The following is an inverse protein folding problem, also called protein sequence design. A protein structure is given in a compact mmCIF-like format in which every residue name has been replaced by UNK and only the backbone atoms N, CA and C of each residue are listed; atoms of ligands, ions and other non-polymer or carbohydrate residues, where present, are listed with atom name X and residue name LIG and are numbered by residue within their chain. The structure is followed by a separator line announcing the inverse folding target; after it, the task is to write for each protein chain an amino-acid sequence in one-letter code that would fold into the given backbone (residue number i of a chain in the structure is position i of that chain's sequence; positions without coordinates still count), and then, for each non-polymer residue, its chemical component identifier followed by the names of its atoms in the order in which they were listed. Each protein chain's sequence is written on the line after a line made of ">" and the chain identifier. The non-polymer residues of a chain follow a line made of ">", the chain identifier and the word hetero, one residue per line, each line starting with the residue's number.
data_IF_141786286341
#
_entry.id   IF_141786286341
#
_cell.length_a   1.000
_cell.length_b   1.000
_cell.length_c   1.000
_cell.angle_alpha   90.00
_cell.angle_beta   90.00
_cell.angle_gamma   90.00
#
_symmetry.space_group_name_H-M   'P 1'
#
loop_
_entity.id
_entity.type
_entity.pdbx_description
1 polymer ?
#
# COMPACT_ATOMS: atom_id res chain seq x y z
N UNK A 1 33.69 12.77 10.80
CA UNK A 1 34.56 12.37 11.96
C UNK A 1 33.95 12.64 13.24
N UNK A 2 33.73 13.59 13.80
CA UNK A 2 32.79 14.40 14.58
C UNK A 2 31.54 13.54 15.11
N UNK A 3 31.08 13.30 14.65
CA UNK A 3 29.78 11.94 14.63
C UNK A 3 30.16 10.97 15.52
N UNK A 4 31.75 9.99 15.23
CA UNK A 4 32.32 9.29 15.53
C UNK A 4 33.03 9.20 16.86
N UNK A 5 33.30 10.82 16.81
CA UNK A 5 33.32 10.91 18.36
C UNK A 5 33.28 11.25 19.74
N UNK A 6 31.84 11.82 19.59
CA UNK A 6 31.09 11.40 20.37
C UNK A 6 30.00 10.42 20.32
N UNK A 7 29.42 9.37 19.31
CA UNK A 7 28.70 8.41 19.28
C UNK A 7 29.51 7.01 19.05
N UNK A 8 30.82 6.71 19.24
CA UNK A 8 31.50 5.70 18.99
C UNK A 8 31.75 5.39 17.41
N UNK A 9 32.71 4.21 17.49
CA UNK A 9 32.38 3.78 15.79
C UNK A 9 30.79 3.34 15.21
N UNK A 10 29.83 3.27 15.83
CA UNK A 10 28.63 2.58 15.17
C UNK A 10 28.29 4.03 14.18
N UNK A 11 28.87 5.31 14.85
CA UNK A 11 28.33 6.39 14.31
C UNK A 11 29.32 6.80 12.47
N UNK A 12 29.41 5.81 12.50
CA UNK A 12 30.58 6.06 10.87
C UNK A 12 29.42 6.34 9.44
N UNK A 13 28.27 5.62 9.72
CA UNK A 13 27.20 6.37 8.74
C UNK A 13 26.78 7.48 9.17
N UNK A 14 27.04 8.24 10.02
CA UNK A 14 25.78 9.05 10.73
C UNK A 14 25.39 9.27 12.09
N UNK A 15 24.17 10.06 12.54
CA UNK A 15 23.73 9.74 13.47
C UNK A 15 22.10 10.81 13.47
N UNK A 16 21.42 10.08 13.55
CA UNK A 16 19.66 10.97 13.98
C UNK A 16 19.67 10.76 15.01
N UNK A 17 20.07 12.35 15.63
CA UNK A 17 19.51 12.77 16.95
C UNK A 17 17.52 12.91 16.98
N UNK A 18 17.21 12.34 17.65
CA UNK A 18 15.54 12.39 17.53
C UNK A 18 15.07 13.11 19.20
N UNK A 19 14.48 14.16 19.69
CA UNK A 19 14.29 14.83 20.50
C UNK A 19 12.81 15.20 20.40
N UNK A 20 12.16 14.24 21.35
CA UNK A 20 10.64 14.67 21.39
C UNK A 20 10.31 16.03 22.04
N UNK A 21 8.77 15.92 21.35
CA UNK A 21 8.43 17.67 21.95
C UNK A 21 8.18 17.98 22.98
N UNK A 22 8.36 19.50 23.61
CA UNK A 22 8.24 18.92 25.05
C UNK A 22 7.37 20.30 25.60
N UNK A 23 7.04 20.73 26.68
CA UNK A 23 5.85 21.68 26.85
C UNK A 23 7.06 22.31 27.29
N UNK A 24 6.40 24.01 26.89
CA UNK A 24 7.19 25.18 27.09
C UNK A 24 6.88 26.22 28.09
N UNK A 25 7.64 26.66 28.75
CA UNK A 25 6.73 27.55 30.04
C UNK A 25 6.17 28.36 29.35
N UNK A 26 4.76 29.60 29.85
CA UNK A 26 4.14 30.23 29.66
C UNK A 26 2.91 29.96 29.06
N UNK A 27 2.35 30.11 27.54
CA UNK A 27 1.02 30.26 27.14
C UNK A 27 0.83 28.65 26.44
N UNK A 28 -0.46 28.07 26.74
CA UNK A 28 -0.90 26.58 26.51
C UNK A 28 -0.67 27.18 24.92
N UNK A 29 -0.23 26.35 24.33
CA UNK A 29 -0.10 26.09 22.48
C UNK A 29 -1.29 24.74 22.53
N UNK A 30 -1.82 25.00 21.21
CA UNK A 30 -3.23 24.29 20.98
C UNK A 30 -2.40 24.07 19.04
N UNK A 31 -2.00 23.12 18.97
CA UNK A 31 -1.96 22.75 17.28
C UNK A 31 -2.87 21.70 16.61
N UNK A 32 -3.64 21.73 15.85
CA UNK A 32 -4.55 20.93 15.14
C UNK A 32 -3.86 21.00 13.92
N UNK A 33 -4.03 19.57 13.12
CA UNK A 33 -3.60 19.45 11.83
C UNK A 33 -4.75 18.44 11.04
N UNK A 34 -4.95 18.72 9.78
CA UNK A 34 -5.94 18.16 9.08
C UNK A 34 -5.58 17.78 7.95
N UNK A 35 -5.31 16.54 7.42
CA UNK A 35 -5.32 16.56 6.08
C UNK A 35 -6.12 15.50 5.30
N UNK A 36 -6.96 16.00 3.74
CA UNK A 36 -7.42 14.85 3.35
C UNK A 36 -6.28 14.48 2.04
N UNK A 37 -6.45 13.35 1.25
CA UNK A 37 -5.96 13.44 0.11
C UNK A 37 -6.27 12.50 -0.57
N UNK A 38 -6.69 12.80 -2.02
CA UNK A 38 -7.82 12.17 -2.77
C UNK A 38 -6.87 11.32 -3.50
N UNK A 39 -6.55 9.84 -4.22
CA UNK A 39 -5.75 9.34 -4.96
C UNK A 39 -6.66 8.63 -6.38
N UNK A 40 -6.01 8.33 -7.30
CA UNK A 40 -6.37 7.84 -8.38
C UNK A 40 -5.52 7.12 -9.40
N UNK A 41 -5.75 6.32 -10.28
CA UNK A 41 -4.86 5.61 -10.71
C UNK A 41 -5.36 6.35 -12.16
N UNK A 42 -3.45 7.07 -12.74
CA UNK A 42 -3.71 7.96 -13.49
C UNK A 42 -3.55 7.50 -14.91
N UNK A 43 -2.74 6.50 -15.19
CA UNK A 43 -2.56 6.18 -16.40
C UNK A 43 -2.40 4.19 -15.86
N UNK A 44 -3.03 3.59 -17.06
CA UNK A 44 -3.19 2.27 -17.14
C UNK A 44 -2.43 1.58 -18.58
N UNK A 45 -1.66 0.96 -18.34
CA UNK A 45 -0.99 0.12 -19.73
C UNK A 45 -2.26 -0.01 -20.95
N UNK A 46 -1.92 0.08 -21.93
CA UNK A 46 -2.72 -0.69 -22.86
C UNK A 46 -2.62 -1.80 -23.14
N UNK A 47 -3.57 -2.80 -23.25
CA UNK A 47 -4.05 -4.21 -23.76
C UNK A 47 -4.31 -4.34 -25.27
N UNK A 48 -3.91 -5.45 -25.51
CA UNK A 48 -4.52 -5.68 -27.01
C UNK A 48 -6.14 -6.37 -26.85
N UNK A 49 -6.82 -5.57 -27.44
CA UNK A 49 -8.41 -6.43 -28.10
C UNK A 49 -8.44 -6.03 -29.32
N UNK A 50 -7.58 -7.24 -30.08
CA UNK A 50 -8.19 -8.05 -31.00
C UNK A 50 -8.07 -9.65 -31.04
N UNK A 51 -7.31 -10.30 -30.42
CA UNK A 51 -7.10 -11.70 -30.34
C UNK A 51 -8.03 -11.97 -28.89
N UNK A 52 -8.64 -13.01 -28.69
CA UNK A 52 -8.99 -14.00 -28.07
C UNK A 52 -8.00 -14.03 -26.78
N UNK A 53 -8.58 -15.15 -25.99
CA UNK A 53 -7.35 -15.61 -25.13
C UNK A 53 -6.89 -16.74 -25.46
N UNK A 54 -6.21 -18.13 -25.71
CA UNK A 54 -5.63 -19.04 -26.12
C UNK A 54 -4.08 -18.55 -26.93
N UNK A 55 -3.66 -19.53 -27.07
CA UNK A 55 -2.64 -19.47 -28.60
C UNK A 55 -2.67 -20.38 -29.39
N UNK A 56 -2.45 -20.31 -30.52
CA UNK A 56 -1.74 -21.66 -31.43
C UNK A 56 -0.91 -21.97 -31.14
N UNK A 57 -0.20 -23.43 -31.58
CA UNK A 57 0.54 -24.44 -31.31
C UNK A 57 0.80 -24.86 -32.35
N UNK A 58 1.90 -24.89 -33.15
CA UNK A 58 2.55 -25.75 -34.15
C UNK A 58 3.11 -27.10 -33.59
N UNK A 59 1.95 -27.87 -34.18
CA UNK A 59 2.07 -29.62 -34.07
C UNK A 59 3.22 -30.20 -35.14
N UNK A 60 4.02 -31.22 -34.80
CA UNK A 60 5.10 -31.80 -35.28
C UNK A 60 5.12 -33.35 -35.17
N UNK A 61 5.57 -34.27 -35.72
CA UNK A 61 5.60 -35.46 -35.59
C UNK A 61 6.69 -35.63 -35.16
N UNK A 62 6.89 -37.53 -34.90
CA UNK A 62 8.22 -37.85 -34.27
C UNK A 62 9.23 -37.53 -34.89
N UNK A 63 9.11 -36.87 -36.21
CA UNK A 63 10.56 -37.02 -37.23
C UNK A 63 10.61 -35.15 -37.30
N UNK A 64 9.92 -34.46 -36.59
CA UNK A 64 10.36 -33.27 -36.19
C UNK A 64 9.42 -32.75 -37.98
N UNK A 65 8.57 -33.23 -38.79
CA UNK A 65 7.69 -32.40 -39.43
C UNK A 65 6.26 -31.69 -39.21
N UNK A 66 6.20 -31.01 -39.31
CA UNK A 66 4.91 -30.10 -39.16
C UNK A 66 3.82 -30.83 -39.67
N UNK A 67 2.97 -31.07 -38.37
CA UNK A 67 1.72 -31.74 -38.82
C UNK A 67 0.36 -30.59 -38.71
N UNK A 68 0.17 -29.83 -38.26
CA UNK A 68 -0.47 -28.62 -38.12
C UNK A 68 -0.67 -27.63 -37.32
N UNK A 69 -1.59 -27.42 -36.79
CA UNK A 69 -1.99 -26.03 -35.46
C UNK A 69 -2.86 -26.27 -34.99
N UNK A 70 -3.05 -26.36 -34.06
CA UNK A 70 -3.71 -26.68 -32.48
C UNK A 70 -4.12 -25.23 -31.75
N UNK A 71 -5.20 -25.22 -31.60
CA UNK A 71 -5.46 -23.95 -30.58
C UNK A 71 -5.45 -24.49 -28.92
N UNK A 72 -5.13 -23.84 -28.49
CA UNK A 72 -4.75 -24.06 -26.95
C UNK A 72 -5.60 -22.75 -25.87
N UNK A 73 -6.75 -23.42 -25.51
CA UNK A 73 -7.50 -22.41 -24.76
C UNK A 73 -6.14 -22.18 -23.14
N UNK A 74 -5.52 -21.42 -23.22
CA UNK A 74 -4.94 -21.04 -21.93
C UNK A 74 -4.80 -19.65 -21.27
N UNK A 75 -5.99 -19.52 -20.33
CA UNK A 75 -6.54 -18.52 -19.39
C UNK A 75 -5.91 -17.06 -19.31
N UNK A 76 -4.03 -17.34 -19.17
CA UNK A 76 -3.06 -16.30 -19.02
C UNK A 76 -2.58 -15.85 -20.63
N UNK A 77 -3.21 -16.04 -21.66
CA UNK A 77 -2.14 -15.84 -22.95
C UNK A 77 -3.90 -15.45 -23.91
N UNK A 78 -2.95 -14.37 -24.45
CA UNK A 78 -4.37 -13.56 -25.21
C UNK A 78 -3.49 -13.46 -26.85
N UNK A 79 -3.40 -14.64 -27.39
CA UNK A 79 -2.91 -14.96 -29.03
C UNK A 79 -3.54 -15.87 -29.57
N UNK A 80 -4.78 -15.83 -29.16
CA UNK A 80 -6.19 -17.13 -29.99
C UNK A 80 -6.50 -16.16 -31.41
N UNK A 81 -7.93 -16.81 -31.51
CA UNK A 81 -8.11 -16.03 -33.07
C UNK A 81 -8.67 -14.65 -32.90
N UNK A 82 -8.82 -13.90 -34.19
CA UNK A 82 -9.18 -12.68 -33.89
C UNK A 82 -10.26 -12.86 -33.70
N UNK A 83 -10.98 -11.67 -32.87
CA UNK A 83 -12.33 -11.80 -32.58
C UNK A 83 -12.55 -10.18 -33.06
N UNK A 84 -13.94 -10.13 -32.82
CA UNK A 84 -14.82 -8.78 -32.74
C UNK A 84 -15.56 -8.55 -31.79
N UNK A 85 -16.05 -9.65 -30.85
CA UNK A 85 -17.00 -9.45 -30.00
C UNK A 85 -16.29 -8.04 -29.22
N UNK A 86 -17.22 -8.08 -28.09
CA UNK A 86 -16.99 -6.84 -26.81
C UNK A 86 -16.00 -7.21 -26.23
N UNK A 87 -15.05 -6.10 -26.04
CA UNK A 87 -14.31 -6.00 -24.53
C UNK A 87 -14.51 -5.59 -23.39
N UNK A 88 -14.04 -5.50 -22.61
CA UNK A 88 -14.14 -5.39 -20.97
C UNK A 88 -13.05 -4.75 -20.65
N UNK A 89 -12.95 -3.69 -20.09
CA UNK A 89 -11.81 -2.31 -19.18
C UNK A 89 -11.53 -3.51 -18.09
N UNK A 90 -11.39 -4.47 -17.85
CA UNK A 90 -11.18 -5.04 -16.65
C UNK A 90 -9.78 -4.59 -15.75
N UNK A 91 -9.07 -4.14 -16.29
CA UNK A 91 -7.91 -3.65 -15.85
C UNK A 91 -8.36 -2.16 -15.13
N UNK A 92 -8.96 -1.41 -15.91
CA UNK A 92 -9.73 -0.09 -15.58
C UNK A 92 -10.88 -0.28 -14.26
N UNK A 93 -11.81 -1.28 -14.31
CA UNK A 93 -12.64 -1.71 -13.15
C UNK A 93 -12.17 -2.17 -11.93
N UNK A 94 -10.87 -2.59 -12.26
CA UNK A 94 -10.55 -3.26 -10.66
C UNK A 94 -9.81 -2.31 -9.52
N UNK A 95 -9.36 -1.23 -10.02
CA UNK A 95 -8.52 -0.07 -9.64
C UNK A 95 -9.94 0.76 -8.94
N UNK A 96 -9.76 1.38 -7.48
CA UNK A 96 -10.47 1.86 -7.07
C UNK A 96 -9.74 3.71 -6.64
N UNK A 97 -10.70 4.27 -6.18
CA UNK A 97 -10.19 5.81 -5.91
C UNK A 97 -9.74 5.37 -4.22
N UNK A 98 -8.52 5.67 -4.30
CA UNK A 98 -8.23 6.04 -2.68
C UNK A 98 -8.10 7.23 -1.87
N UNK A 99 -8.04 7.39 -0.95
CA UNK A 99 -8.22 8.53 -0.04
C UNK A 99 -7.45 7.94 1.25
N UNK A 100 -6.99 9.29 1.75
CA UNK A 100 -6.05 9.17 3.21
C UNK A 100 -6.44 10.54 4.13
N UNK A 101 -7.01 10.18 5.28
CA UNK A 101 -7.36 10.86 6.29
C UNK A 101 -6.16 11.13 7.22
N UNK A 102 -5.33 11.81 7.37
CA UNK A 102 -4.13 11.85 8.41
C UNK A 102 -4.92 13.58 9.69
N UNK A 103 -5.04 13.27 10.77
CA UNK A 103 -5.74 13.69 11.70
C UNK A 103 -4.93 14.05 12.92
N UNK A 104 -4.17 14.82 13.37
CA UNK A 104 -3.09 15.30 14.40
C UNK A 104 -3.79 16.35 15.69
N UNK A 105 -4.02 16.03 16.65
CA UNK A 105 -3.91 17.42 17.64
C UNK A 105 -2.76 17.05 18.48
N UNK A 106 -2.39 18.26 19.09
CA UNK A 106 -1.64 18.39 20.32
C UNK A 106 -1.59 19.59 21.52
N UNK A 107 -1.74 19.62 22.58
CA UNK A 107 -1.20 20.30 23.68
C UNK A 107 -0.42 20.50 23.96
N UNK A 108 0.30 21.90 24.61
CA UNK A 108 1.60 22.04 25.49
C UNK A 108 1.29 23.23 26.09
N UNK A 109 2.07 22.64 27.07
CA UNK A 109 2.10 23.96 27.88
C UNK A 109 3.20 24.04 29.52
N UNK A 110 2.82 25.15 29.69
CA UNK A 110 3.59 24.67 31.63
C UNK A 110 3.82 26.23 31.76
N UNK A 111 4.48 26.14 33.02
CA UNK A 111 5.08 27.59 34.34
C UNK A 111 6.94 26.51 34.20
N UNK A 112 7.21 27.46 35.16
CA UNK A 112 8.36 27.47 35.48
C UNK A 112 8.76 25.87 35.99
N UNK A 113 7.94 25.67 36.86
CA UNK A 113 7.98 24.27 37.72
C UNK A 113 7.24 22.76 37.27
N UNK A 114 6.72 22.96 36.28
CA UNK A 114 5.97 21.58 35.53
C UNK A 114 5.75 22.59 34.13
N UNK A 115 5.92 21.17 32.99
CA UNK A 115 5.68 21.16 31.69
C UNK A 115 4.75 20.06 30.94
N UNK A 116 4.52 20.21 30.29
CA UNK A 116 3.62 18.97 29.73
C UNK A 116 3.55 19.41 28.58
N UNK A 117 3.35 17.90 27.39
CA UNK A 117 2.87 18.18 25.84
C UNK A 117 2.44 16.62 26.29
N UNK A 118 0.92 16.57 25.41
CA UNK A 118 -0.03 15.83 24.77
C UNK A 118 -0.34 15.84 23.53
N UNK A 119 0.11 14.47 22.75
CA UNK A 119 -0.58 14.45 21.55
C UNK A 119 -1.51 13.09 20.98
N UNK A 120 -2.24 13.25 20.22
CA UNK A 120 -3.14 12.19 19.84
C UNK A 120 -2.63 12.78 18.08
N UNK A 121 -2.95 11.21 17.21
CA UNK A 121 -2.93 11.35 16.12
C UNK A 121 -3.42 9.84 15.63
N UNK A 122 -4.65 10.29 14.63
CA UNK A 122 -5.20 9.20 13.79
C UNK A 122 -5.09 9.54 12.05
N UNK A 123 -4.58 8.35 11.49
CA UNK A 123 -4.27 7.83 9.90
C UNK A 123 -4.90 7.63 9.32
N UNK A 124 -5.73 7.13 8.54
CA UNK A 124 -6.47 6.21 7.71
C UNK A 124 -6.55 6.20 6.41
N UNK A 125 -6.04 5.32 5.83
CA UNK A 125 -5.67 5.11 4.54
C UNK A 125 -6.13 3.78 3.49
N UNK A 126 -7.29 4.32 2.67
CA UNK A 126 -7.52 3.50 1.86
C UNK A 126 -6.67 3.37 0.38
N UNK A 127 -6.14 2.52 -0.09
CA UNK A 127 -5.51 1.94 -1.11
C UNK A 127 -6.37 2.29 -2.74
N UNK A 128 -5.54 2.51 -3.21
CA UNK A 128 -6.11 2.51 -5.04
C UNK A 128 -6.42 1.08 -5.46
N UNK A 129 -5.40 0.12 -4.16
CA UNK A 129 -6.36 -1.67 -4.81
C UNK A 129 -6.96 -1.82 -3.89
N UNK A 130 -7.97 -2.75 -4.31
CA UNK A 130 -8.99 -2.72 -3.55
C UNK A 130 -8.44 -4.00 -2.50
N UNK A 131 -9.03 -4.00 -0.88
CA UNK A 131 -8.35 -4.53 -0.10
C UNK A 131 -7.10 -4.26 0.56
N UNK A 132 -6.98 -3.05 0.34
CA UNK A 132 -5.30 -2.24 1.07
C UNK A 132 -5.78 -1.23 1.40
N UNK A 133 -5.34 -0.96 3.19
CA UNK A 133 -5.78 -0.07 3.57
C UNK A 133 -4.03 -0.02 4.70
N UNK A 134 -4.66 0.93 5.03
CA UNK A 134 -3.67 1.62 6.24
C UNK A 134 -4.51 2.23 7.73
N UNK A 135 -4.60 2.18 8.65
CA UNK A 135 -5.33 2.66 9.76
C UNK A 135 -4.10 2.51 11.19
N UNK A 136 -3.83 4.06 11.45
CA UNK A 136 -2.65 4.27 12.85
C UNK A 136 -3.94 4.88 13.74
N UNK A 137 -3.35 4.85 14.98
CA UNK A 137 -3.70 5.38 16.35
C UNK A 137 -2.20 6.13 16.37
N UNK A 138 -2.07 7.00 17.62
CA UNK A 138 -0.91 7.22 18.08
C UNK A 138 -0.80 8.35 19.43
N UNK A 139 -0.60 8.20 20.24
CA UNK A 139 -0.90 8.70 21.54
C UNK A 139 0.57 8.85 22.01
N UNK A 140 0.84 10.08 22.58
CA UNK A 140 2.12 10.49 23.15
C UNK A 140 2.00 11.60 24.26
N UNK A 141 2.06 11.18 25.31
CA UNK A 141 2.55 12.44 26.51
C UNK A 141 3.91 12.34 27.09
N UNK A 142 4.22 13.75 27.54
CA UNK A 142 5.59 14.37 27.79
C UNK A 142 5.27 15.41 28.96
N UNK A 143 5.79 14.83 30.27
CA UNK A 143 5.67 15.46 31.32
C UNK A 143 7.17 15.95 31.68
N UNK A 144 7.39 17.13 32.45
CA UNK A 144 8.10 17.74 33.45
C UNK A 144 8.15 18.37 34.54
N UNK A 145 8.26 17.62 35.78
CA UNK A 145 8.09 18.44 37.12
C UNK A 145 9.26 18.54 38.06
N UNK A 146 9.66 20.09 38.37
CA UNK A 146 10.72 20.71 38.94
C UNK A 146 10.08 20.91 40.75
N UNK A 147 10.71 20.43 41.36
CA UNK A 147 10.17 20.19 43.02
C UNK A 147 11.81 20.53 43.48
N UNK A 148 11.90 21.95 43.88
CA UNK A 148 13.35 22.43 44.52
C UNK A 148 14.72 21.98 43.89
N UNK A 149 15.28 20.99 44.20
CA UNK A 149 16.75 21.03 43.25
C UNK A 149 16.10 19.35 42.70
N UNK A 150 15.28 19.03 42.36
CA UNK A 150 14.89 17.50 41.83
C UNK A 150 13.95 18.13 40.44
N UNK A 151 14.49 17.26 39.13
CA UNK A 151 13.67 17.27 37.87
C UNK A 151 13.09 15.51 37.67
N UNK A 152 12.22 15.63 37.63
CA UNK A 152 10.94 14.61 37.35
C UNK A 152 10.90 14.72 35.72
N UNK A 153 11.39 13.70 35.16
CA UNK A 153 10.88 13.47 33.75
C UNK A 153 10.10 12.35 33.40
N UNK A 154 8.63 12.79 32.53
CA UNK A 154 8.14 11.58 32.65
C UNK A 154 7.59 11.18 30.72
N UNK A 155 7.64 10.10 30.41
CA UNK A 155 7.47 10.10 28.91
C UNK A 155 6.73 8.69 28.69
N UNK A 156 5.21 8.69 27.74
CA UNK A 156 4.48 7.63 27.57
C UNK A 156 4.44 8.02 26.01
N UNK A 157 4.10 7.12 25.55
CA UNK A 157 3.98 6.67 23.82
C UNK A 157 3.34 5.48 23.66
N UNK A 158 1.88 5.52 22.97
CA UNK A 158 1.28 4.31 22.63
C UNK A 158 1.05 4.56 21.14
N UNK A 159 0.94 3.54 20.00
CA UNK A 159 0.19 3.35 18.97
C UNK A 159 0.21 1.90 18.93
N UNK A 160 -0.81 1.86 17.81
CA UNK A 160 -1.65 0.61 17.18
C UNK A 160 -1.53 1.09 15.84
N UNK A 161 -1.58 0.21 14.72
CA UNK A 161 -1.29 -0.02 13.25
C UNK A 161 -1.83 -1.28 12.69
N UNK A 162 -2.86 -1.26 12.12
CA UNK A 162 -3.59 -1.92 11.33
C UNK A 162 -2.76 -2.04 9.68
N UNK A 163 -3.31 -3.43 8.89
CA UNK A 163 -2.81 -3.08 7.57
C UNK A 163 -3.30 -4.06 7.11
N UNK A 164 -4.15 -3.46 6.06
CA UNK A 164 -4.97 -4.34 4.59
C UNK A 164 -4.40 -4.70 3.95
N UNK A 165 -3.39 -5.93 3.59
CA UNK A 165 -2.44 -6.22 2.09
C UNK A 165 -3.57 -7.44 1.58
N UNK A 166 -3.92 -6.85 -0.17
CA UNK A 166 -3.85 -7.88 -1.25
C UNK A 166 -2.71 -8.35 -1.53
N UNK A 167 -2.37 -9.80 -1.92
CA UNK A 167 -0.70 -10.22 -2.52
C UNK A 167 -1.37 -9.70 -3.95
N UNK A 168 -0.27 -8.02 -4.04
CA UNK A 168 -0.42 -7.39 -5.15
C UNK A 168 0.92 -8.12 -6.10
N UNK A 169 1.74 -9.09 -5.96
CA UNK A 169 3.01 -8.99 -6.83
C UNK A 169 3.11 -10.81 -6.81
N UNK A 170 3.33 -11.41 -7.95
CA UNK A 170 3.79 -12.62 -8.07
C UNK A 170 5.66 -12.50 -8.28
N UNK A 171 5.88 -13.19 -7.44
CA UNK A 171 7.66 -13.34 -7.60
C UNK A 171 7.47 -13.62 -9.74
N UNK A 172 8.54 -12.61 -9.98
CA UNK A 172 9.00 -12.59 -11.47
C UNK A 172 9.25 -13.94 -11.98
N UNK A 173 9.27 -14.99 -11.22
CA UNK A 173 10.07 -16.71 -11.34
C UNK A 173 9.42 -17.69 -10.73
N UNK A 174 7.77 -17.32 -10.18
CA UNK A 174 7.72 -18.74 -9.68
C UNK A 174 6.31 -18.58 -10.59
N UNK A 175 6.34 -19.91 -10.49
CA UNK A 175 5.42 -20.72 -11.41
C UNK A 175 4.06 -20.92 -11.26
N UNK A 176 3.60 -20.18 -10.10
CA UNK A 176 2.08 -19.91 -9.38
C UNK A 176 2.30 -18.79 -9.42
N UNK A 177 2.07 -18.06 -10.51
CA UNK A 177 2.01 -16.81 -10.21
C UNK A 177 0.61 -15.99 -10.03
N UNK A 178 0.88 -15.67 -8.64
CA UNK A 178 -0.20 -15.46 -7.41
C UNK A 178 -0.44 -13.99 -7.27
N UNK A 179 -1.23 -13.72 -7.60
CA UNK A 179 -1.50 -11.81 -6.96
C UNK A 179 -2.51 -10.65 -7.72
N UNK A 180 -3.16 -9.99 -7.11
CA UNK A 180 -4.41 -9.53 -8.08
C UNK A 180 -3.92 -8.68 -9.08
N UNK A 181 -3.09 -8.20 -9.28
CA UNK A 181 -2.27 -7.55 -10.21
C UNK A 181 -1.82 -7.96 -11.60
N UNK A 182 -1.07 -9.31 -11.36
CA UNK A 182 -0.72 -10.29 -12.04
C UNK A 182 -2.38 -11.12 -12.63
N UNK A 183 -3.14 -11.19 -11.62
CA UNK A 183 -4.12 -11.82 -12.40
C UNK A 183 -5.25 -10.82 -13.46
N UNK A 184 -5.22 -9.73 -12.85
CA UNK A 184 -5.72 -8.61 -13.72
C UNK A 184 -4.89 -8.27 -14.78
N UNK A 185 -4.13 -8.42 -15.03
CA UNK A 185 -3.11 -7.67 -16.16
C UNK A 185 -3.26 -8.86 -17.43
N UNK A 186 -3.20 -10.03 -17.13
CA UNK A 186 -2.89 -11.56 -17.46
C UNK A 186 -4.67 -11.99 -17.95
N UNK A 187 -5.59 -10.98 -17.72
CA UNK A 187 -7.62 -11.77 -17.98
C UNK A 187 -7.38 -11.05 -19.34
N UNK A 188 -8.39 -12.12 -19.78
CA UNK A 188 -8.70 -11.44 -21.23
C UNK A 188 -9.36 -10.50 -21.45
N UNK A 189 -9.61 -9.45 -22.30
CA UNK A 189 -10.24 -8.02 -22.34
C UNK A 189 -12.00 -8.80 -22.94
N UNK A 190 -12.19 -10.16 -23.64
CA UNK A 190 -13.14 -10.62 -23.85
C UNK A 190 -13.97 -11.07 -22.65
N UNK A 191 -13.20 -11.56 -21.78
CA UNK A 191 -14.01 -12.08 -20.46
C UNK A 191 -14.42 -11.06 -19.21
N UNK A 192 -15.22 -10.82 -18.94
CA UNK A 192 -15.36 -9.71 -17.79
C UNK A 192 -15.18 -10.78 -16.66
N UNK A 193 -14.31 -9.76 -15.71
CA UNK A 193 -13.22 -10.01 -14.58
C UNK A 193 -14.66 -10.25 -13.24
N UNK A 194 -15.35 -9.12 -13.55
CA UNK A 194 -16.50 -9.38 -12.07
C UNK A 194 -17.49 -10.14 -12.46
N UNK A 195 -17.58 -10.83 -13.35
CA UNK A 195 -18.63 -12.57 -14.13
C UNK A 195 -17.41 -13.11 -13.56
N UNK A 196 -17.53 -14.00 -11.68
CA UNK A 196 -16.43 -14.69 -11.66
C UNK A 196 -17.39 -15.99 -10.70
N UNK A 197 -18.30 -15.98 -10.78
CA UNK A 197 -19.69 -16.55 -10.22
C UNK A 197 -20.93 -17.07 -11.70
N UNK A 198 -21.36 -18.36 -11.54
CA UNK A 198 -22.19 -18.80 -12.60
C UNK A 198 -23.93 -18.19 -11.58
N UNK A 199 -24.46 -18.82 -11.89
CA UNK A 199 -26.05 -18.52 -11.61
C UNK A 199 -26.41 -19.27 -10.38
N UNK A 200 -25.52 -20.64 -10.29
CA UNK A 200 -25.70 -21.56 -9.54
C UNK A 200 -24.75 -21.34 -8.15
N UNK A 201 -24.14 -19.64 -8.19
CA UNK A 201 -23.03 -19.46 -7.46
C UNK A 201 -21.67 -20.41 -7.77
N UNK A 202 -21.73 -21.83 -8.34
CA UNK A 202 -20.47 -22.07 -8.80
C UNK A 202 -19.10 -21.17 -9.44
N UNK A 203 -17.86 -21.42 -9.27
CA UNK A 203 -16.98 -20.65 -9.70
C UNK A 203 -16.46 -20.92 -11.26
N UNK A 204 -16.22 -19.86 -12.11
CA UNK A 204 -15.56 -20.11 -13.58
C UNK A 204 -14.50 -20.85 -13.43
#
# INVERSE_FOLDING_TARGET
>A
PAAAALYGSRAANGVILITTKKGKEGVVEVNINSKFTASWVKSLPQTQRQYARGYMEDQYDSKKNYTGTVFNDFAYTSWGEKSNAATYDNIGDFFQGGNIFDESASVAGGTKNSKFYLSGSYYDQVGVVPETGYKKYAFRFNGEQKVGIFIFNASAAYSDAHTDRTLTGAGLYNSSGNGALYGVYNWSPFDRMTHYQNEDGTRY
#
